data_IF_527452207671
#
_entry.id   IF_527452207671
#
_cell.length_a   1.000
_cell.length_b   1.000
_cell.length_c   1.000
_cell.angle_alpha   90.00
_cell.angle_beta   90.00
_cell.angle_gamma   90.00
#
_symmetry.space_group_name_H-M   'P 1'
#
loop_
_entity.id
_entity.type
_entity.pdbx_description
1 polymer ?
#
# COMPACT_ATOMS: atom_id res chain seq x y z
N UNK A 1 -15.65 -30.96 -15.41
CA UNK A 1 -14.10 -31.46 -15.40
C UNK A 1 -13.11 -30.18 -14.66
N UNK A 2 -12.87 -30.52 -13.26
CA UNK A 2 -12.23 -29.92 -12.59
C UNK A 2 -10.84 -30.21 -12.50
N UNK A 3 -10.13 -28.55 -13.26
CA UNK A 3 -8.92 -28.20 -13.19
C UNK A 3 -7.95 -28.41 -11.48
N UNK A 4 -7.21 -29.77 -11.57
CA UNK A 4 -6.61 -29.94 -10.26
C UNK A 4 -5.92 -28.79 -10.38
N UNK A 5 -6.24 -28.43 -8.62
CA UNK A 5 -4.92 -27.55 -8.34
C UNK A 5 -3.60 -27.62 -8.09
N UNK A 6 -2.89 -27.15 -9.11
CA UNK A 6 -1.24 -27.26 -8.97
C UNK A 6 -0.75 -27.53 -8.01
N UNK A 7 -0.43 -28.24 -7.20
CA UNK A 7 0.64 -28.20 -5.21
C UNK A 7 1.43 -27.25 -6.06
N UNK A 8 1.22 -26.19 -5.61
CA UNK A 8 2.65 -25.32 -5.11
C UNK A 8 3.29 -25.67 -3.87
N UNK A 9 3.90 -26.14 -3.77
CA UNK A 9 4.80 -26.30 -2.14
C UNK A 9 5.71 -25.62 -2.47
N UNK A 10 5.91 -24.55 -1.88
CA UNK A 10 6.47 -23.83 -1.27
C UNK A 10 6.01 -22.59 0.03
N UNK A 11 7.02 -22.49 1.56
CA UNK A 11 6.28 -21.86 2.15
C UNK A 11 5.62 -20.50 1.99
N UNK A 12 4.35 -20.12 1.72
CA UNK A 12 3.86 -18.52 1.59
C UNK A 12 3.78 -17.87 2.75
N UNK A 13 4.76 -16.99 2.92
CA UNK A 13 4.56 -16.41 4.08
C UNK A 13 3.79 -14.81 3.35
N UNK A 14 2.29 -14.78 4.10
CA UNK A 14 1.46 -13.58 4.05
C UNK A 14 1.06 -13.89 2.28
N UNK A 15 -0.27 -13.84 1.98
CA UNK A 15 -0.55 -14.09 0.81
C UNK A 15 -2.38 -13.22 1.20
N UNK A 16 -2.48 -12.24 -0.24
CA UNK A 16 -3.79 -11.42 -0.42
C UNK A 16 -4.32 -11.96 -1.69
N UNK A 17 -5.69 -11.59 -1.92
CA UNK A 17 -6.21 -12.09 -2.85
C UNK A 17 -7.43 -11.29 -3.56
N UNK A 18 -7.29 -10.93 -4.41
CA UNK A 18 -8.05 -10.29 -5.89
C UNK A 18 -9.02 -11.19 -6.27
N UNK A 19 -10.40 -10.87 -5.83
CA UNK A 19 -11.67 -11.82 -6.32
C UNK A 19 -12.40 -10.83 -6.86
N UNK A 20 -13.45 -11.15 -8.07
CA UNK A 20 -14.53 -11.13 -8.67
C UNK A 20 -15.57 -11.06 -8.08
N UNK A 21 -16.03 -9.17 -8.04
CA UNK A 21 -17.47 -9.12 -6.76
C UNK A 21 -18.78 -9.37 -7.64
N UNK A 22 -19.41 -10.51 -7.58
CA UNK A 22 -20.97 -10.41 -7.35
C UNK A 22 -20.72 -10.89 -5.48
N UNK A 23 -21.61 -10.51 -4.59
CA UNK A 23 -21.93 -11.58 -3.40
C UNK A 23 -23.29 -12.66 -4.05
N UNK A 24 -23.36 -13.13 -4.61
CA UNK A 24 -23.79 -14.54 -4.24
C UNK A 24 -22.98 -15.63 -3.30
N UNK A 25 -23.62 -16.72 -2.80
CA UNK A 25 -23.44 -17.72 -1.99
C UNK A 25 -21.94 -18.08 -1.74
N UNK A 26 -20.92 -18.25 -0.95
CA UNK A 26 -19.96 -18.99 -0.64
C UNK A 26 -19.54 -19.65 -1.84
N UNK A 27 -20.10 -20.76 -2.70
CA UNK A 27 -19.94 -20.97 -3.38
C UNK A 27 -19.16 -20.85 -4.78
N UNK A 28 -19.01 -19.47 -5.08
CA UNK A 28 -18.57 -18.96 -6.17
C UNK A 28 -17.50 -18.14 -6.36
N UNK A 29 -16.63 -17.44 -5.18
CA UNK A 29 -15.84 -16.77 -5.43
C UNK A 29 -14.37 -17.24 -6.21
N UNK A 30 -14.32 -16.75 -7.68
CA UNK A 30 -12.73 -17.37 -8.02
C UNK A 30 -11.77 -16.19 -7.64
N UNK A 31 -10.85 -16.74 -6.89
CA UNK A 31 -9.39 -15.76 -6.95
C UNK A 31 -8.80 -15.45 -8.51
N UNK A 32 -8.97 -13.96 -9.07
CA UNK A 32 -8.10 -13.90 -9.66
C UNK A 32 -6.96 -14.22 -9.96
N UNK A 33 -6.33 -13.75 -8.82
CA UNK A 33 -4.59 -12.97 -8.52
C UNK A 33 -4.51 -13.37 -7.25
N UNK A 34 -3.51 -14.16 -6.98
CA UNK A 34 -2.55 -14.18 -5.17
C UNK A 34 -1.06 -13.48 -5.44
N UNK A 35 -0.93 -12.47 -4.43
CA UNK A 35 0.09 -12.42 -4.49
C UNK A 35 0.59 -12.92 -2.96
N UNK A 36 2.49 -12.70 -2.93
CA UNK A 36 3.09 -13.42 -2.47
C UNK A 36 3.64 -12.46 -1.45
N UNK A 37 4.54 -12.52 -0.40
CA UNK A 37 5.24 -12.00 0.55
C UNK A 37 6.66 -12.30 0.10
N UNK A 38 7.24 -11.82 -0.30
CA UNK A 38 9.23 -12.22 -0.64
C UNK A 38 9.95 -12.71 0.88
N UNK A 39 9.80 -12.53 2.03
CA UNK A 39 10.22 -12.42 3.32
C UNK A 39 9.53 -12.76 4.46
N UNK A 40 9.96 -13.99 5.10
CA UNK A 40 9.11 -14.59 6.39
C UNK A 40 8.95 -13.28 7.63
N UNK A 41 7.59 -13.25 8.20
CA UNK A 41 7.46 -11.88 9.36
C UNK A 41 7.35 -10.71 8.88
N UNK A 42 7.68 -10.58 7.85
CA UNK A 42 7.40 -8.94 7.08
C UNK A 42 5.94 -8.50 7.38
N UNK A 43 5.23 -9.08 7.52
CA UNK A 43 3.91 -8.84 7.13
C UNK A 43 3.32 -8.12 6.17
N UNK A 44 3.58 -9.02 5.00
CA UNK A 44 2.82 -8.91 3.67
C UNK A 44 1.61 -8.43 3.53
N UNK A 45 1.32 -7.49 3.17
CA UNK A 45 -0.27 -7.47 3.44
C UNK A 45 -0.99 -6.68 4.14
N UNK A 46 -0.20 -6.32 5.31
CA UNK A 46 -1.06 -5.38 6.46
C UNK A 46 -1.56 -4.29 6.29
N UNK A 47 -1.42 -3.93 5.05
CA UNK A 47 -2.07 -2.46 3.97
C UNK A 47 -2.08 -2.49 2.97
N UNK A 48 -3.38 -2.27 2.40
CA UNK A 48 -3.05 -2.49 1.20
C UNK A 48 -4.19 -1.33 0.88
N UNK A 49 -3.69 -0.75 -1.13
CA UNK A 49 -4.54 -0.24 -1.48
C UNK A 49 -4.40 -0.40 -3.47
N UNK A 50 -5.63 0.26 -3.59
CA UNK A 50 -6.15 0.03 -5.27
C UNK A 50 -6.07 1.64 -5.31
N UNK A 51 -5.42 1.82 -6.72
CA UNK A 51 -5.36 2.94 -7.02
C UNK A 51 -5.44 3.24 -8.86
N UNK A 52 -6.10 3.66 -9.05
CA UNK A 52 -6.28 4.36 -10.73
C UNK A 52 -5.06 4.64 -11.36
N UNK A 53 -4.21 3.98 -11.79
CA UNK A 53 -3.07 4.82 -12.52
C UNK A 53 -3.60 4.83 -14.36
N UNK A 54 -4.64 5.25 -14.59
CA UNK A 54 -5.14 5.74 -15.83
C UNK A 54 -5.78 4.58 -16.31
N UNK A 55 -5.08 3.76 -16.80
CA UNK A 55 -5.73 2.70 -18.10
C UNK A 55 -5.66 1.22 -16.97
N UNK A 56 -4.98 0.72 -16.03
CA UNK A 56 -4.96 -0.19 -15.19
C UNK A 56 -4.50 -0.09 -13.72
N UNK A 57 -5.71 -0.61 -12.97
CA UNK A 57 -5.25 -0.32 -10.95
C UNK A 57 -4.37 -0.87 -11.33
N UNK A 58 -3.25 -0.48 -9.95
CA UNK A 58 -2.46 -0.87 -9.99
C UNK A 58 -2.63 -1.23 -7.60
N UNK A 59 -2.15 -2.44 -7.26
CA UNK A 59 -1.89 -2.64 -6.41
C UNK A 59 -0.79 -1.98 -5.72
N UNK A 60 -1.33 -1.58 -4.34
CA UNK A 60 0.14 -1.00 -3.32
C UNK A 60 -0.32 -1.49 -1.91
N UNK A 61 1.21 -2.21 -1.67
CA UNK A 61 0.85 -3.42 -0.44
C UNK A 61 2.24 -3.02 0.40
N UNK A 62 1.61 -2.74 1.54
CA UNK A 62 2.20 -2.70 2.96
C UNK A 62 2.93 -4.35 3.45
N UNK A 63 4.31 -3.69 4.10
CA UNK A 63 5.21 -4.68 4.95
C UNK A 63 5.72 -4.31 5.56
N UNK A 64 5.16 -3.80 6.75
CA UNK A 64 6.06 -2.85 7.61
C UNK A 64 6.89 -3.69 8.81
N UNK A 65 6.91 -4.67 9.18
CA UNK A 65 7.95 -5.54 9.70
C UNK A 65 9.14 -6.03 8.48
N UNK A 66 9.34 -5.97 7.54
CA UNK A 66 10.16 -5.89 6.68
C UNK A 66 11.80 -4.90 7.26
N UNK A 67 13.05 -6.30 7.06
CA UNK A 67 14.11 -5.77 7.68
C UNK A 67 13.88 -5.72 8.83
N UNK A 68 13.49 -6.28 10.19
CA UNK A 68 13.45 -5.63 11.42
C UNK A 68 12.58 -4.24 11.85
N UNK A 69 11.51 -4.30 11.21
CA UNK A 69 10.42 -3.61 11.16
C UNK A 69 11.09 -2.14 10.18
N UNK A 70 12.34 -2.23 9.17
CA UNK A 70 12.44 -1.18 8.78
C UNK A 70 11.18 -0.57 8.01
N UNK A 71 10.02 -1.96 7.67
CA UNK A 71 9.07 -1.87 6.35
C UNK A 71 9.33 -0.82 4.92
N UNK A 72 8.53 -1.67 4.18
CA UNK A 72 8.89 -1.99 2.80
C UNK A 72 6.96 -1.18 2.41
N UNK A 73 6.88 -0.77 1.30
CA UNK A 73 5.61 -0.67 0.22
C UNK A 73 6.39 -1.20 -0.96
N UNK A 74 5.66 -1.95 -1.57
CA UNK A 74 5.15 -2.97 -3.09
C UNK A 74 4.03 -2.37 -3.82
N UNK A 75 4.62 -1.90 -5.16
CA UNK A 75 3.46 -1.65 -6.12
C UNK A 75 3.71 -2.87 -7.09
N UNK A 76 2.03 -3.73 -7.28
CA UNK A 76 2.19 -4.42 -8.16
C UNK A 76 1.34 -3.47 -9.39
N UNK A 77 1.45 -4.44 -10.80
CA UNK A 77 0.40 -4.41 -11.61
C UNK A 77 -0.57 -5.45 -11.49
N UNK A 78 -1.93 -5.06 -11.41
CA UNK A 78 -2.66 -5.90 -10.72
C UNK A 78 -3.24 -6.81 -10.97
N UNK A 79 -2.86 -6.25 -12.59
CA UNK A 79 -3.29 -7.39 -13.76
C UNK A 79 -2.30 -8.57 -13.97
N UNK A 80 -1.51 -8.13 -13.72
CA UNK A 80 -0.04 -9.14 -14.02
C UNK A 80 1.05 -10.26 -12.74
N UNK A 81 0.50 -9.60 -11.66
CA UNK A 81 1.36 -9.93 -10.20
C UNK A 81 2.79 -9.44 -10.67
N UNK A 82 3.19 -8.48 -11.35
CA UNK A 82 4.52 -7.98 -11.98
C UNK A 82 4.97 -6.56 -10.55
N UNK A 83 6.05 -6.98 -9.85
CA UNK A 83 6.07 -6.00 -9.31
C UNK A 83 6.70 -4.92 -9.88
N UNK A 84 6.41 -3.69 -9.96
CA UNK A 84 6.60 -2.53 -10.53
C UNK A 84 7.81 -1.70 -9.51
N UNK A 85 7.23 -1.60 -8.72
CA UNK A 85 7.99 -0.58 -7.78
C UNK A 85 8.75 -0.74 -6.48
N UNK A 86 9.11 -0.57 -5.61
CA UNK A 86 9.67 -0.90 -4.40
C UNK A 86 10.29 0.36 -3.37
N UNK A 87 9.99 0.76 -1.85
CA UNK A 87 10.62 1.37 -1.42
C UNK A 87 10.65 1.00 -0.04
N UNK A 88 11.95 1.38 0.14
CA UNK A 88 11.82 0.72 1.74
C UNK A 88 12.63 1.66 2.92
N UNK A 89 12.17 1.61 4.36
CA UNK A 89 12.38 2.24 5.52
C UNK A 89 13.89 2.74 4.94
N UNK A 90 14.26 4.19 5.80
CA UNK A 90 16.02 4.07 6.18
C UNK A 90 16.53 3.64 7.49
N UNK A 91 15.64 2.97 7.91
CA UNK A 91 16.46 2.32 9.43
C UNK A 91 15.24 1.39 10.04
N UNK A 92 15.81 0.13 11.07
CA UNK A 92 15.41 -0.47 11.41
C UNK A 92 13.97 0.12 12.38
N UNK A 93 13.31 -0.53 12.60
CA UNK A 93 11.86 0.26 12.76
C UNK A 93 11.01 1.41 12.96
N UNK A 94 11.20 1.83 11.55
CA UNK A 94 10.54 3.02 11.01
C UNK A 94 8.83 2.32 10.57
N UNK A 95 8.89 1.19 9.80
CA UNK A 95 7.41 0.85 9.75
C UNK A 95 6.93 1.26 8.73
N UNK A 96 7.64 1.81 7.63
CA UNK A 96 7.14 1.91 6.21
C UNK A 96 6.30 1.08 5.78
N UNK A 97 5.24 1.58 5.20
CA UNK A 97 4.35 0.95 4.96
C UNK A 97 3.47 0.61 6.27
N UNK A 98 2.84 0.97 7.12
CA UNK A 98 2.12 0.31 7.80
C UNK A 98 0.67 0.84 7.80
N UNK A 99 0.80 1.81 6.90
CA UNK A 99 -0.47 2.13 6.31
C UNK A 99 0.02 2.95 5.16
N UNK A 100 -1.41 2.84 3.81
CA UNK A 100 -1.11 2.88 2.75
C UNK A 100 -2.45 3.35 2.46
N UNK A 101 -2.93 4.54 1.69
CA UNK A 101 -3.89 4.48 1.16
C UNK A 101 -3.85 5.40 -0.45
N UNK A 102 -4.60 4.97 -1.23
CA UNK A 102 -4.49 5.98 -2.51
C UNK A 102 -4.89 7.72 -2.16
N UNK A 103 -4.64 8.50 -3.17
CA UNK A 103 -5.39 9.64 -2.81
C UNK A 103 -5.83 9.99 -4.51
N UNK A 104 -6.64 10.86 -4.55
CA UNK A 104 -7.13 11.45 -5.56
C UNK A 104 -5.76 12.32 -6.12
N UNK A 105 -6.02 12.69 -8.25
CA UNK A 105 -4.91 13.14 -8.48
C UNK A 105 -5.08 14.73 -8.29
N UNK A 106 -3.72 14.48 -7.14
CA UNK A 106 -3.17 16.33 -7.15
C UNK A 106 -2.21 16.63 -8.14
N UNK A 107 -1.61 16.28 -8.31
CA UNK A 107 -0.62 16.63 -9.70
C UNK A 107 -1.07 16.74 -11.04
N UNK A 108 -2.52 16.77 -11.42
CA UNK A 108 -3.31 16.94 -12.35
C UNK A 108 -2.68 15.93 -13.91
N UNK A 109 -2.27 14.82 -13.20
CA UNK A 109 -1.71 14.09 -14.69
C UNK A 109 -2.82 12.97 -15.20
N UNK A 110 -3.94 12.99 -14.08
CA UNK A 110 -5.07 12.07 -14.54
C UNK A 110 -4.49 10.32 -14.01
N UNK A 111 -3.98 10.34 -13.11
CA UNK A 111 -3.21 8.95 -12.17
C UNK A 111 -3.67 9.54 -10.37
N UNK A 112 -4.30 8.55 -9.53
CA UNK A 112 -4.27 9.14 -8.23
C UNK A 112 -3.02 8.40 -8.09
N UNK A 113 -2.02 10.02 -6.59
CA UNK A 113 -1.36 9.47 -5.56
C UNK A 113 -1.46 8.36 -4.83
N UNK A 114 -0.59 8.17 -4.05
CA UNK A 114 -0.07 7.33 -2.71
C UNK A 114 0.07 8.03 -1.69
N UNK A 115 -0.53 7.28 -0.54
CA UNK A 115 0.21 8.31 0.69
C UNK A 115 0.43 6.85 1.46
N UNK A 116 1.67 7.11 2.01
CA UNK A 116 2.34 5.58 3.00
C UNK A 116 2.95 6.49 4.11
N UNK A 117 2.60 5.80 5.55
CA UNK A 117 2.92 5.72 6.61
C UNK A 117 3.76 4.81 7.01
N UNK A 118 4.90 5.49 8.00
CA UNK A 118 5.97 5.39 8.58
C UNK A 118 6.05 5.48 10.35
N UNK A 119 5.15 5.09 10.91
CA UNK A 119 4.73 5.79 12.38
C UNK A 119 5.76 4.97 12.99
N UNK A 120 7.04 4.84 12.81
CA UNK A 120 8.09 4.01 13.85
C UNK A 120 9.43 5.07 13.59
N UNK A 121 8.92 5.57 12.21
CA UNK A 121 10.91 6.53 11.55
C UNK A 121 11.12 7.90 13.00
N UNK A 122 12.11 8.20 12.57
CA UNK A 122 12.96 9.20 13.74
C UNK A 122 12.25 9.28 15.02
N UNK A 123 12.37 8.06 15.83
CA UNK A 123 12.45 7.37 16.85
C UNK A 123 10.49 7.80 17.42
N UNK A 124 9.92 7.37 16.48
CA UNK A 124 8.42 7.17 16.98
C UNK A 124 7.93 8.25 16.69
N UNK A 125 8.56 9.23 15.67
CA UNK A 125 8.24 10.82 15.38
C UNK A 125 7.13 10.26 14.75
N UNK A 126 7.08 9.14 13.88
CA UNK A 126 5.87 9.51 12.39
C UNK A 126 6.16 10.58 11.32
N UNK A 127 5.85 9.47 10.21
CA UNK A 127 6.34 10.19 8.93
C UNK A 127 5.15 9.42 8.01
N UNK A 128 4.52 10.53 7.25
CA UNK A 128 4.15 10.58 5.99
C UNK A 128 4.52 10.70 4.75
N UNK A 129 4.54 10.15 3.67
CA UNK A 129 5.01 10.55 2.47
C UNK A 129 4.03 10.52 1.25
N UNK A 130 3.97 11.13 0.49
CA UNK A 130 2.85 11.26 -0.76
C UNK A 130 3.89 11.10 -2.29
N UNK A 131 3.42 9.73 -2.76
CA UNK A 131 3.89 9.58 -3.45
C UNK A 131 3.21 9.97 -5.15
N UNK A 132 4.00 10.37 -6.35
CA UNK A 132 3.13 10.14 -7.23
C UNK A 132 2.75 8.62 -7.87
N UNK A 133 1.98 8.57 -8.44
CA UNK A 133 0.77 7.20 -8.93
C UNK A 133 1.88 6.97 -10.03
N UNK A 134 2.05 8.06 -11.30
CA UNK A 134 2.62 7.61 -12.36
C UNK A 134 3.96 7.36 -12.15
N UNK A 135 4.88 8.10 -11.52
CA UNK A 135 6.19 7.96 -11.90
C UNK A 135 6.81 7.60 -10.14
N UNK A 136 6.07 7.70 -9.07
CA UNK A 136 6.50 7.39 -7.95
C UNK A 136 7.45 8.17 -7.05
N UNK A 137 7.83 9.69 -8.06
CA UNK A 137 8.41 10.52 -6.92
C UNK A 137 8.06 10.85 -5.84
N UNK A 138 8.42 11.21 -4.75
CA UNK A 138 8.22 12.03 -3.54
C UNK A 138 7.61 13.44 -4.18
N UNK A 139 6.18 13.52 -3.39
CA UNK A 139 5.52 15.02 -3.77
C UNK A 139 5.50 15.70 -2.49
N UNK A 140 5.12 15.06 -1.12
CA UNK A 140 5.34 15.74 0.15
C UNK A 140 5.78 14.81 1.00
N UNK A 141 6.62 15.11 2.11
CA UNK A 141 7.45 14.49 3.17
C UNK A 141 6.85 15.35 4.49
N UNK A 142 5.95 14.48 5.35
CA UNK A 142 5.27 15.52 6.14
C UNK A 142 5.80 14.48 7.52
N UNK A 143 6.01 14.97 8.85
CA UNK A 143 5.85 14.75 10.14
C UNK A 143 5.15 15.56 11.04
N UNK A 144 5.28 14.56 12.06
CA UNK A 144 4.47 15.17 13.83
C UNK A 144 5.75 16.78 13.82
N UNK A 145 5.30 17.44 14.38
CA UNK A 145 6.62 18.36 15.34
C UNK A 145 6.67 18.06 17.51
N UNK A 146 5.93 16.32 17.77
CA UNK A 146 5.88 15.99 19.10
C UNK A 146 6.32 14.68 18.91
N UNK A 147 7.19 13.94 19.97
CA UNK A 147 7.72 13.15 20.00
C UNK A 147 7.69 12.53 21.79
N UNK A 148 7.20 11.34 21.40
CA UNK A 148 6.13 10.10 20.54
C UNK A 148 5.03 10.42 19.46
N UNK A 149 4.71 10.72 18.66
CA UNK A 149 3.86 10.40 18.32
C UNK A 149 2.65 9.60 17.59
N UNK A 150 3.55 8.75 16.80
CA UNK A 150 3.62 7.72 15.79
C UNK A 150 2.85 8.14 14.59
N UNK A 151 3.02 9.94 13.84
CA UNK A 151 2.27 10.32 12.66
C UNK A 151 2.32 9.47 11.44
N UNK A 152 1.23 9.07 11.37
CA UNK A 152 1.15 8.19 9.89
C UNK A 152 0.61 6.70 10.23
N UNK A 153 0.66 6.69 11.16
CA UNK A 153 -0.41 5.17 11.85
C UNK A 153 -1.68 4.62 11.07
N UNK A 154 -2.08 5.98 10.88
CA UNK A 154 -3.44 5.60 9.90
C UNK A 154 -3.62 6.64 8.76
N UNK A 155 -3.82 6.78 7.92
CA UNK A 155 -4.00 7.85 6.55
C UNK A 155 -5.09 7.43 5.77
N UNK A 156 -5.54 8.18 5.35
CA UNK A 156 -6.83 7.96 4.40
C UNK A 156 -6.67 9.91 3.07
N UNK A 157 -7.42 9.18 2.00
CA UNK A 157 -8.30 10.79 1.60
C UNK A 157 -9.11 11.01 2.24
N UNK A 158 -9.31 12.31 2.47
CA UNK A 158 -10.48 12.80 2.91
C UNK A 158 -11.47 13.67 1.64
N UNK A 159 -11.00 13.47 0.47
CA UNK A 159 -11.49 14.44 -0.73
C UNK A 159 -11.44 15.79 -0.46
N UNK A 160 -11.70 16.39 -1.42
CA UNK A 160 -11.43 18.24 -1.39
C UNK A 160 -12.11 18.50 -0.36
N UNK A 161 -11.69 19.13 1.06
CA UNK A 161 -12.49 19.36 1.71
C UNK A 161 -12.74 20.92 2.43
N UNK A 162 -11.68 21.75 1.80
CA UNK A 162 -11.99 22.96 1.76
C UNK A 162 -12.29 23.62 0.07
N UNK A 163 -12.69 22.87 -1.15
CA UNK A 163 -13.22 23.23 -1.93
C UNK A 163 -12.19 24.18 -2.92
N UNK A 164 -10.63 23.51 -2.87
CA UNK A 164 -9.82 24.00 -3.59
C UNK A 164 -9.50 23.19 -5.00
N UNK A 165 -10.21 22.38 -5.32
CA UNK A 165 -10.24 21.65 -6.56
C UNK A 165 -9.08 20.74 -6.87
N UNK A 166 -8.29 20.18 -5.11
CA UNK A 166 -7.32 19.34 -4.90
C UNK A 166 -7.75 18.65 -3.55
N UNK A 167 -7.36 17.20 -3.66
CA UNK A 167 -7.89 16.32 -2.53
C UNK A 167 -7.04 16.56 -1.53
N UNK A 168 -7.91 16.95 -0.26
CA UNK A 168 -6.88 16.73 1.05
C UNK A 168 -6.70 15.23 1.95
N UNK A 169 -5.89 15.02 3.00
CA UNK A 169 -5.24 13.89 3.35
C UNK A 169 -5.73 14.26 4.92
N UNK A 170 -6.01 13.00 5.44
CA UNK A 170 -6.23 12.87 7.00
C UNK A 170 -4.90 11.81 7.42
N UNK A 171 -4.49 12.46 8.50
CA UNK A 171 -3.42 11.42 9.61
C UNK A 171 -3.59 11.71 10.45
N UNK A 172 -3.80 10.02 11.14
CA UNK A 172 -3.35 9.51 12.65
C UNK A 172 -2.26 9.50 13.01
#
# INVERSE_FOLDING_TARGET
MYQQLRSVSRFAVGAFFLTTAAIPAADAQETISTFFGQKKDAQFGSSVALYNAGVLDRLAVGSPEWDNGRGRLEIFDGSKQKLLFALEGAAAGDQLGAAVASLGDITGDHVEELIVGAPGENGEQGRVRVLSGSDFSLLYDLHSVSEPSHFGKAVSDAGDVDADGVHDIIIG
#
